data_IF_903106591724
#
_entry.id   IF_903106591724
#
_cell.length_a   1.000
_cell.length_b   1.000
_cell.length_c   1.000
_cell.angle_alpha   90.00
_cell.angle_beta   90.00
_cell.angle_gamma   90.00
#
_symmetry.space_group_name_H-M   'P 1'
#
loop_
_entity.id
_entity.type
_entity.pdbx_description
1 polymer ?
#
# COMPACT_ATOMS: atom_id res chain seq x y z
N UNK A 1 -1.41 11.69 1.48
CA UNK A 1 -0.35 11.09 0.63
C UNK A 1 0.28 10.04 1.73
N UNK A 2 0.14 8.63 1.81
CA UNK A 2 0.45 7.88 2.51
C UNK A 2 2.13 7.33 1.76
N UNK A 3 2.94 6.95 3.51
CA UNK A 3 4.37 5.90 2.98
C UNK A 3 4.16 4.36 2.73
N UNK A 4 5.16 4.35 2.23
CA UNK A 4 5.37 2.71 2.73
C UNK A 4 5.24 2.18 4.43
N UNK A 5 5.75 3.06 5.12
CA UNK A 5 5.72 2.91 6.36
C UNK A 5 4.55 2.64 6.89
N UNK A 6 3.54 3.78 6.73
CA UNK A 6 1.99 4.01 7.28
C UNK A 6 0.97 2.92 6.19
N UNK A 7 1.47 2.38 5.59
CA UNK A 7 0.61 1.69 4.80
C UNK A 7 1.15 -0.23 6.02
N UNK A 8 2.31 -0.54 5.70
CA UNK A 8 2.80 -1.26 6.69
C UNK A 8 2.12 -1.57 8.06
N UNK A 9 1.87 -0.22 8.48
CA UNK A 9 1.94 -0.23 9.82
C UNK A 9 -0.20 -0.69 9.59
N UNK A 10 -0.75 0.10 9.11
CA UNK A 10 -2.35 -0.29 8.92
C UNK A 10 -2.06 -1.56 8.78
N UNK A 11 -1.28 -2.30 7.82
CA UNK A 11 -1.57 -3.63 7.59
C UNK A 11 -1.10 -4.68 9.28
N UNK A 12 -0.76 -3.83 9.57
CA UNK A 12 0.43 -4.52 11.12
C UNK A 12 1.26 -5.54 10.41
N UNK A 13 2.13 -5.16 9.42
CA UNK A 13 2.75 -6.15 8.75
C UNK A 13 4.41 -5.15 8.50
N UNK A 14 5.89 -6.00 8.22
CA UNK A 14 6.38 -5.21 8.12
C UNK A 14 7.17 -4.47 6.97
N UNK A 15 7.77 -3.31 6.34
CA UNK A 15 8.26 -2.63 5.79
C UNK A 15 8.35 -3.67 4.43
N UNK A 16 9.41 -4.42 4.75
CA UNK A 16 9.94 -5.26 3.88
C UNK A 16 9.12 -6.32 3.06
N UNK A 17 7.96 -6.92 4.27
CA UNK A 17 6.42 -7.36 3.93
C UNK A 17 5.80 -6.79 2.60
N UNK A 18 5.48 -5.66 3.46
CA UNK A 18 4.57 -4.87 2.17
C UNK A 18 5.44 -4.41 0.85
N UNK A 19 6.69 -4.75 0.65
CA UNK A 19 7.81 -4.32 -0.83
C UNK A 19 7.59 -5.81 -1.23
N UNK A 20 7.64 -7.32 -0.50
CA UNK A 20 7.91 -8.51 -1.05
C UNK A 20 6.63 -9.11 -1.31
N UNK A 21 5.64 -8.94 -0.74
CA UNK A 21 4.53 -9.61 -0.92
C UNK A 21 2.97 -8.65 -1.14
N UNK A 22 2.86 -7.83 -0.85
CA UNK A 22 1.91 -6.42 -1.08
C UNK A 22 1.96 -5.29 -2.45
N UNK A 23 2.86 -5.07 -2.32
CA UNK A 23 2.94 -3.80 -3.56
C UNK A 23 3.65 -4.64 -4.71
N UNK A 24 3.82 -6.14 -4.91
CA UNK A 24 3.89 -6.54 -6.39
C UNK A 24 2.19 -7.42 -6.62
N UNK A 25 1.46 -7.35 -5.86
CA UNK A 25 -0.06 -7.90 -5.85
C UNK A 25 -0.49 -7.02 -7.30
N UNK A 26 -1.75 -7.69 -8.19
CA UNK A 26 -1.86 -6.86 -9.68
C UNK A 26 -2.99 -5.90 -9.05
N UNK A 27 -3.71 -6.69 -7.71
CA UNK A 27 -4.33 -5.61 -6.87
C UNK A 27 -4.67 -4.14 -6.37
N UNK A 28 -2.95 -4.62 -6.01
CA UNK A 28 -2.39 -3.67 -4.87
C UNK A 28 -2.53 -1.84 -5.89
N UNK A 29 -3.15 -0.90 -5.14
CA UNK A 29 -3.36 0.57 -5.66
C UNK A 29 -1.88 1.00 -6.34
N UNK A 30 -2.02 1.34 -7.72
CA UNK A 30 -0.65 2.20 -7.90
C UNK A 30 -0.46 3.66 -7.14
N UNK A 31 0.95 3.75 -6.69
CA UNK A 31 1.28 5.01 -6.31
C UNK A 31 0.95 6.07 -6.68
N UNK A 32 0.50 7.66 -6.50
CA UNK A 32 0.07 8.48 -6.88
C UNK A 32 1.09 9.76 -7.14
N UNK A 33 2.47 8.98 -6.64
CA UNK A 33 3.14 9.70 -6.78
C UNK A 33 4.66 9.13 -6.21
N UNK A 34 5.55 9.41 -7.26
CA UNK A 34 6.76 8.30 -7.73
C UNK A 34 7.97 9.71 -7.85
N UNK A 35 8.81 10.36 -7.00
CA UNK A 35 9.74 11.31 -6.77
C UNK A 35 10.79 10.52 -6.75
N UNK A 36 11.21 9.07 -6.09
CA UNK A 36 12.50 8.34 -6.27
C UNK A 36 12.00 7.22 -5.73
N UNK A 37 13.35 5.75 -5.98
CA UNK A 37 13.09 4.88 -5.22
C UNK A 37 12.38 4.67 -4.10
N UNK A 38 12.84 5.39 -3.31
CA UNK A 38 12.53 5.72 -1.86
C UNK A 38 11.38 6.48 -1.50
N UNK A 39 11.07 7.33 -1.87
CA UNK A 39 9.98 8.56 -2.16
C UNK A 39 9.11 7.74 -2.65
N UNK A 40 8.25 7.05 -2.69
CA UNK A 40 6.81 6.49 -3.20
C UNK A 40 5.65 7.09 -1.95
N UNK A 41 4.57 7.78 -3.10
CA UNK A 41 3.43 7.64 -2.21
C UNK A 41 2.57 7.39 -2.44
N UNK A 42 1.15 6.96 -1.73
CA UNK A 42 0.00 7.05 -2.23
C UNK A 42 -1.38 7.39 -2.13
N UNK A 43 -2.03 7.81 -2.34
CA UNK A 43 -3.48 8.67 -2.11
C UNK A 43 -3.99 7.58 -0.89
N UNK A 44 -4.67 8.05 0.22
CA UNK A 44 -5.46 7.69 1.48
C UNK A 44 -6.41 6.83 1.06
N UNK A 45 -6.98 7.86 0.03
CA UNK A 45 -8.86 6.79 -0.88
C UNK A 45 -8.57 5.79 -1.36
N UNK A 46 -7.43 5.74 -2.32
CA UNK A 46 -6.82 4.51 -2.93
C UNK A 46 -6.35 3.40 -1.74
N UNK A 47 -5.66 3.25 -0.72
CA UNK A 47 -5.29 2.77 -0.03
C UNK A 47 -6.67 1.99 0.30
N UNK A 48 -7.59 2.92 1.15
CA UNK A 48 -8.59 2.58 2.35
C UNK A 48 -9.64 1.60 0.82
N UNK A 49 -9.87 2.31 -0.08
CA UNK A 49 -11.03 1.29 -0.94
C UNK A 49 -10.17 0.09 -1.14
N UNK A 50 -9.10 -0.22 -1.48
CA UNK A 50 -8.45 -1.99 -1.68
C UNK A 50 -8.43 -2.45 -0.40
N UNK A 51 -8.18 -1.57 1.09
CA UNK A 51 -8.66 -2.47 1.93
C UNK A 51 -10.17 -3.14 2.35
N UNK A 52 -10.67 -2.37 2.21
CA UNK A 52 -12.00 -2.46 2.28
C UNK A 52 -12.52 -3.60 1.33
N UNK A 53 -12.02 -3.85 0.02
CA UNK A 53 -12.16 -4.59 -1.27
C UNK A 53 -11.52 -5.66 -0.49
N UNK A 54 -10.36 -6.09 -0.01
CA UNK A 54 -9.92 -7.04 0.76
C UNK A 54 -10.70 -7.98 2.19
N UNK A 55 -11.14 -7.38 2.84
CA UNK A 55 -12.36 -7.32 3.87
C UNK A 55 -13.60 -7.79 3.29
N UNK A 56 -13.65 -7.94 2.28
CA UNK A 56 -15.02 -8.13 1.31
C UNK A 56 -14.43 -9.55 0.67
N UNK A 57 -13.46 -9.80 0.41
CA UNK A 57 -13.08 -11.11 -0.64
C UNK A 57 -13.00 -12.03 0.92
N UNK A 58 -12.68 -11.82 2.27
CA UNK A 58 -12.46 -12.63 2.96
C UNK A 58 -13.81 -13.06 4.24
#
# INVERSE_FOLDING_TARGET
MMTRDDIAKMLGVSREVLRKTVEPRPDFPKPALRLSRKTVRWEVADIRRWMDQQRQQA
#
